data_IF_507537323318
#
_entry.id   IF_507537323318
#
_cell.length_a   1.000
_cell.length_b   1.000
_cell.length_c   1.000
_cell.angle_alpha   90.00
_cell.angle_beta   90.00
_cell.angle_gamma   90.00
#
_symmetry.space_group_name_H-M   'P 1'
#
loop_
_entity.id
_entity.type
_entity.pdbx_description
1 polymer ?
#
# COMPACT_ATOMS: atom_id res chain seq x y z
N UNK A 1 -31.40 -13.15 38.39
CA UNK A 1 -31.31 -11.84 37.75
C UNK A 1 -30.19 -11.45 37.55
N UNK A 2 -29.69 -12.02 36.33
CA UNK A 2 -27.80 -11.75 36.24
C UNK A 2 -28.22 -10.68 34.40
N UNK A 3 -27.61 -9.41 34.96
CA UNK A 3 -27.39 -7.93 33.40
C UNK A 3 -26.80 -8.47 32.92
N UNK A 4 -26.79 -8.76 31.60
CA UNK A 4 -25.78 -9.07 30.58
C UNK A 4 -25.10 -7.52 30.56
N UNK A 5 -23.78 -6.88 29.91
CA UNK A 5 -23.73 -6.10 29.48
C UNK A 5 -23.59 -5.87 27.99
N UNK A 6 -24.27 -4.65 27.43
CA UNK A 6 -24.83 -4.05 26.41
C UNK A 6 -23.37 -3.90 25.82
N UNK A 7 -22.96 -4.23 24.54
CA UNK A 7 -21.62 -3.70 24.10
C UNK A 7 -22.52 -2.47 23.23
N UNK A 8 -21.38 -1.31 23.29
CA UNK A 8 -22.05 -0.01 22.12
C UNK A 8 -22.00 -0.59 20.66
N UNK A 9 -22.80 -0.65 20.20
CA UNK A 9 -22.38 -0.81 18.53
C UNK A 9 -22.55 0.60 18.04
N UNK A 10 -21.41 0.73 17.59
CA UNK A 10 -20.26 1.76 16.91
C UNK A 10 -21.16 1.53 15.38
N UNK A 11 -22.50 1.97 15.09
CA UNK A 11 -22.82 2.41 13.71
C UNK A 11 -21.89 3.53 13.14
N UNK A 12 -21.20 2.34 11.99
CA UNK A 12 -20.59 2.92 11.05
C UNK A 12 -21.63 3.35 10.39
N UNK A 13 -22.44 4.44 9.79
CA UNK A 13 -22.96 5.13 8.64
C UNK A 13 -21.97 5.49 7.59
N UNK A 14 -21.50 4.32 6.62
CA UNK A 14 -21.38 4.97 5.56
C UNK A 14 -22.03 5.28 4.66
N UNK A 15 -23.07 6.78 4.98
CA UNK A 15 -23.87 6.83 3.82
C UNK A 15 -23.02 7.18 2.46
N UNK A 16 -22.93 6.50 2.01
CA UNK A 16 -22.40 6.30 0.77
C UNK A 16 -23.70 7.34 -0.39
N UNK A 17 -22.98 8.69 0.03
CA UNK A 17 -23.46 9.53 -0.43
C UNK A 17 -22.44 9.82 -2.13
N UNK A 18 -22.96 8.92 -3.64
CA UNK A 18 -21.80 9.08 -4.32
C UNK A 18 -21.79 10.51 -4.84
N UNK A 19 -20.11 11.23 -4.81
CA UNK A 19 -19.98 12.91 -5.10
C UNK A 19 -20.25 13.05 -6.40
N UNK A 20 -20.55 14.39 -6.55
CA UNK A 20 -20.81 14.59 -8.40
C UNK A 20 -19.73 13.98 -8.98
N UNK A 21 -19.92 14.01 -10.07
CA UNK A 21 -19.45 12.97 -11.34
C UNK A 21 -18.04 13.57 -11.46
N UNK A 22 -17.79 14.74 -11.27
CA UNK A 22 -16.59 15.27 -11.26
C UNK A 22 -15.74 14.95 -10.28
N UNK A 23 -16.07 15.00 -9.05
CA UNK A 23 -15.04 14.92 -7.83
C UNK A 23 -14.45 13.43 -7.94
N UNK A 24 -14.82 12.88 -8.36
CA UNK A 24 -13.56 11.11 -8.50
C UNK A 24 -12.59 11.37 -9.42
N UNK A 25 -12.69 12.58 -10.49
CA UNK A 25 -11.20 12.50 -11.33
C UNK A 25 -10.69 13.60 -10.55
N UNK A 26 -10.90 14.60 -9.73
CA UNK A 26 -9.74 15.51 -8.92
C UNK A 26 -9.31 14.73 -7.70
N UNK A 27 -10.13 13.85 -6.90
CA UNK A 27 -9.83 13.06 -5.89
C UNK A 27 -8.72 12.01 -6.66
N UNK A 28 -8.92 11.48 -7.52
CA UNK A 28 -7.99 10.53 -8.62
C UNK A 28 -6.48 11.07 -8.59
N UNK A 29 -6.77 12.37 -9.48
CA UNK A 29 -5.63 13.69 -9.90
C UNK A 29 -4.80 13.65 -8.06
N UNK A 30 -5.56 14.11 -6.98
CA UNK A 30 -5.12 14.86 -6.17
C UNK A 30 -4.00 13.50 -5.17
N UNK A 31 -4.68 12.21 -5.76
CA UNK A 31 -4.46 10.74 -4.94
C UNK A 31 -3.03 10.04 -5.80
N UNK A 32 -2.83 10.53 -7.46
CA UNK A 32 -2.08 10.66 -8.16
C UNK A 32 -0.46 11.29 -7.93
N UNK A 33 -1.02 12.68 -7.26
CA UNK A 33 0.28 13.41 -6.81
C UNK A 33 0.67 12.94 -6.05
N UNK A 34 -0.04 13.00 -5.04
CA UNK A 34 -0.15 12.34 -3.33
C UNK A 34 0.96 11.03 -3.56
N UNK A 35 0.40 10.58 -4.21
CA UNK A 35 1.81 9.12 -4.49
C UNK A 35 2.71 9.16 -5.46
N UNK A 36 2.84 10.30 -5.97
CA UNK A 36 4.04 11.29 -6.97
C UNK A 36 4.07 9.98 -8.80
N UNK A 37 2.73 9.82 -8.94
CA UNK A 37 2.59 8.98 -10.20
C UNK A 37 2.96 9.77 -10.98
N UNK A 38 3.93 9.31 -11.86
CA UNK A 38 4.07 9.46 -13.48
C UNK A 38 2.92 9.01 -14.35
N UNK A 39 2.02 9.83 -14.79
CA UNK A 39 0.52 9.11 -15.81
C UNK A 39 0.94 9.30 -16.58
N UNK A 40 2.01 10.54 -17.37
CA UNK A 40 2.00 10.86 -18.75
C UNK A 40 3.21 10.21 -19.25
N UNK A 41 3.00 9.96 -20.15
CA UNK A 41 4.39 9.41 -21.45
C UNK A 41 5.57 10.64 -21.61
N UNK A 42 6.35 10.39 -21.16
CA UNK A 42 7.61 11.33 -20.90
C UNK A 42 7.59 12.27 -22.49
N UNK A 43 7.00 11.39 -23.67
CA UNK A 43 7.44 11.48 -25.06
C UNK A 43 6.43 12.65 -25.11
N UNK A 44 5.20 12.57 -24.69
CA UNK A 44 4.15 13.59 -24.54
C UNK A 44 4.19 14.37 -23.49
N UNK A 45 5.00 14.96 -22.58
CA UNK A 45 5.30 15.88 -22.02
C UNK A 45 6.41 16.85 -22.47
N UNK A 46 7.37 16.35 -23.30
CA UNK A 46 8.31 17.06 -24.09
C UNK A 46 7.69 17.63 -25.05
N UNK A 47 6.51 16.68 -25.95
CA UNK A 47 5.98 17.50 -27.15
C UNK A 47 5.37 18.88 -26.48
N UNK A 48 4.56 18.52 -25.47
CA UNK A 48 3.75 19.64 -24.39
C UNK A 48 4.48 20.76 -24.36
N UNK A 49 5.70 20.51 -23.85
CA UNK A 49 6.79 21.67 -23.29
C UNK A 49 7.29 22.38 -24.71
N UNK A 50 7.72 21.64 -25.67
CA UNK A 50 7.90 22.34 -27.37
C UNK A 50 6.50 22.95 -27.65
N UNK A 51 5.17 22.84 -27.44
CA UNK A 51 4.21 23.70 -27.98
C UNK A 51 4.63 25.27 -26.50
N UNK A 52 4.62 24.94 -25.35
CA UNK A 52 4.36 25.74 -24.46
C UNK A 52 5.68 26.49 -24.45
N UNK A 53 6.73 26.05 -25.67
CA UNK A 53 8.24 26.78 -25.77
C UNK A 53 7.89 27.95 -26.33
N UNK A 54 6.38 28.14 -27.84
CA UNK A 54 6.19 28.77 -28.68
C UNK A 54 7.01 28.35 -29.58
N UNK A 55 6.76 28.45 -31.14
CA UNK A 55 7.09 28.25 -32.15
C UNK A 55 9.03 28.41 -32.35
N UNK A 56 9.98 28.42 -31.68
CA UNK A 56 11.23 29.01 -32.23
C UNK A 56 11.29 28.61 -33.67
N UNK A 57 12.18 29.46 -34.50
CA UNK A 57 12.28 29.88 -35.41
C UNK A 57 13.76 28.74 -36.16
N UNK A 58 13.49 27.48 -36.10
CA UNK A 58 14.95 26.21 -36.09
C UNK A 58 14.17 25.55 -36.93
N UNK A 59 13.58 25.60 -38.27
CA UNK A 59 13.31 24.97 -39.05
C UNK A 59 13.00 25.44 -40.68
N UNK A 60 14.10 26.37 -41.02
CA UNK A 60 13.97 27.30 -42.23
C UNK A 60 15.52 27.45 -42.25
N UNK A 61 16.67 26.74 -42.37
CA UNK A 61 17.86 26.16 -43.17
C UNK A 61 18.12 24.16 -43.28
N UNK A 62 17.68 23.95 -44.85
CA UNK A 62 18.29 22.92 -44.77
C UNK A 62 17.48 22.35 -46.28
N UNK A 63 17.05 23.20 -47.23
CA UNK A 63 17.19 23.16 -48.88
C UNK A 63 18.41 23.69 -48.90
N UNK A 64 19.93 22.79 -49.20
CA UNK A 64 20.27 22.37 -50.92
C UNK A 64 21.12 20.72 -50.91
N UNK A 65 20.34 20.13 -50.65
CA UNK A 65 21.08 18.93 -51.88
C UNK A 65 20.09 17.55 -52.23
N UNK A 66 19.76 17.84 -53.39
CA UNK A 66 18.91 17.02 -54.60
C UNK A 66 19.65 15.42 -54.49
N UNK A 67 19.49 14.41 -53.98
CA UNK A 67 18.91 13.27 -54.84
C UNK A 67 18.97 11.90 -53.78
N UNK A 68 18.02 11.14 -54.10
CA UNK A 68 17.71 9.69 -54.60
C UNK A 68 18.36 9.20 -52.95
N UNK A 69 17.66 8.45 -51.97
CA UNK A 69 17.53 6.89 -51.80
C UNK A 69 15.91 6.78 -51.64
N UNK A 70 15.46 6.15 -52.61
CA UNK A 70 14.23 5.60 -52.58
C UNK A 70 14.36 4.11 -51.33
N UNK A 71 13.44 3.86 -50.22
CA UNK A 71 13.24 3.34 -49.61
C UNK A 71 11.63 2.86 -49.14
N UNK A 72 10.83 2.15 -49.45
CA UNK A 72 9.80 1.53 -48.54
C UNK A 72 9.60 1.61 -47.58
N UNK A 73 8.51 2.79 -47.65
CA UNK A 73 7.65 2.80 -46.19
C UNK A 73 6.22 3.63 -46.92
N UNK A 74 5.84 2.73 -47.43
CA UNK A 74 4.06 2.87 -47.71
C UNK A 74 3.66 3.85 -46.13
N UNK A 75 3.44 4.88 -46.40
CA UNK A 75 2.89 5.59 -45.48
C UNK A 75 1.60 5.73 -46.14
N UNK A 76 0.67 4.31 -45.59
CA UNK A 76 -0.46 4.31 -45.94
C UNK A 76 -1.07 4.79 -44.10
N UNK A 77 -1.13 6.75 -44.20
CA UNK A 77 -1.06 7.53 -43.30
C UNK A 77 -2.18 8.58 -43.92
N UNK A 78 -2.88 8.49 -44.38
CA UNK A 78 -3.59 9.45 -45.30
C UNK A 78 -4.97 9.12 -45.57
N UNK A 79 -5.52 8.06 -44.98
CA UNK A 79 -7.33 8.13 -44.71
C UNK A 79 -7.62 9.17 -44.02
N UNK A 80 -7.16 10.47 -44.64
CA UNK A 80 -7.41 11.88 -43.90
C UNK A 80 -9.06 11.63 -43.44
N UNK A 81 -9.39 11.89 -41.84
CA UNK A 81 -10.15 12.22 -40.96
C UNK A 81 -10.92 13.42 -41.54
N UNK A 82 -10.29 14.19 -41.94
CA UNK A 82 -10.50 15.95 -42.23
C UNK A 82 -11.40 15.67 -43.06
N UNK A 83 -11.22 14.72 -44.19
CA UNK A 83 -11.98 14.82 -45.47
C UNK A 83 -13.65 14.26 -45.57
N UNK A 84 -13.55 14.08 -44.01
CA UNK A 84 -15.03 12.94 -43.92
C UNK A 84 -16.00 14.06 -43.77
N UNK A 85 -15.71 15.69 -42.94
CA UNK A 85 -16.37 16.65 -42.05
C UNK A 85 -16.33 17.66 -43.53
N UNK A 86 -18.03 18.45 -43.79
CA UNK A 86 -18.11 19.35 -45.62
C UNK A 86 -17.74 20.56 -44.43
N UNK A 87 -18.12 20.79 -43.53
CA UNK A 87 -17.88 22.12 -42.73
C UNK A 87 -16.95 22.07 -41.35
N UNK A 88 -16.20 23.15 -41.46
CA UNK A 88 -15.62 23.53 -39.92
C UNK A 88 -16.55 23.39 -38.49
N UNK A 89 -17.66 24.02 -38.45
CA UNK A 89 -18.80 23.55 -37.30
C UNK A 89 -18.51 22.49 -37.16
N UNK A 90 -18.85 21.33 -37.88
CA UNK A 90 -19.35 19.50 -38.20
C UNK A 90 -17.60 19.09 -37.30
N UNK A 91 -16.56 19.75 -37.81
CA UNK A 91 -15.34 19.41 -36.85
C UNK A 91 -15.58 19.86 -35.13
N UNK A 92 -15.57 21.05 -35.06
CA UNK A 92 -15.39 21.41 -33.95
C UNK A 92 -16.74 20.80 -33.07
N UNK A 93 -17.90 20.50 -33.75
CA UNK A 93 -19.27 20.16 -33.16
C UNK A 93 -18.71 18.15 -32.94
N UNK A 94 -17.92 17.77 -33.79
CA UNK A 94 -17.68 16.60 -32.93
C UNK A 94 -16.48 16.31 -32.43
N UNK A 95 -15.44 17.56 -32.07
CA UNK A 95 -14.24 17.50 -31.49
C UNK A 95 -15.16 17.52 -29.75
N UNK A 96 -16.08 18.25 -30.28
CA UNK A 96 -16.35 18.60 -28.70
C UNK A 96 -17.50 17.34 -27.91
N UNK A 97 -18.11 16.72 -28.90
CA UNK A 97 -18.89 15.59 -28.21
C UNK A 97 -17.55 13.85 -28.07
N UNK A 98 -16.46 14.40 -29.06
CA UNK A 98 -15.57 13.45 -28.65
C UNK A 98 -14.72 13.43 -27.28
N UNK A 99 -14.77 14.91 -26.78
CA UNK A 99 -14.19 15.48 -25.35
C UNK A 99 -14.61 15.09 -24.63
N UNK A 100 -16.38 15.07 -24.88
CA UNK A 100 -17.31 14.97 -23.88
C UNK A 100 -17.06 13.61 -23.43
N UNK A 101 -17.31 12.36 -24.76
CA UNK A 101 -16.94 10.66 -24.46
C UNK A 101 -15.89 10.69 -23.99
N UNK A 102 -15.01 10.94 -24.50
CA UNK A 102 -13.69 10.55 -23.72
C UNK A 102 -13.71 11.10 -22.10
N UNK A 103 -14.04 12.68 -21.85
CA UNK A 103 -14.36 12.99 -20.50
C UNK A 103 -14.94 11.73 -19.72
N UNK A 104 -16.00 11.01 -20.44
CA UNK A 104 -16.94 10.30 -19.65
C UNK A 104 -16.49 8.92 -19.00
N UNK A 105 -15.61 8.41 -20.21
CA UNK A 105 -14.87 7.35 -19.83
C UNK A 105 -13.57 7.39 -18.84
N UNK A 106 -13.19 8.75 -18.84
CA UNK A 106 -12.14 9.00 -17.74
C UNK A 106 -12.88 8.72 -16.50
N UNK A 107 -13.88 9.36 -16.18
CA UNK A 107 -14.60 9.45 -14.87
C UNK A 107 -15.12 8.10 -14.83
N UNK A 108 -15.62 7.31 -16.11
CA UNK A 108 -15.79 5.67 -14.92
C UNK A 108 -14.77 5.06 -14.34
N UNK A 109 -13.44 5.35 -15.28
CA UNK A 109 -11.84 4.70 -15.05
C UNK A 109 -11.66 5.11 -13.58
N UNK A 110 -11.71 6.71 -13.14
CA UNK A 110 -11.70 6.58 -12.08
C UNK A 110 -12.59 6.38 -10.86
N UNK A 111 -13.74 5.70 -11.09
CA UNK A 111 -14.53 5.68 -10.08
C UNK A 111 -14.13 3.73 -9.61
N UNK A 112 -13.64 3.13 -11.05
CA UNK A 112 -12.96 1.63 -11.06
C UNK A 112 -11.75 2.11 -10.39
N UNK A 113 -11.06 2.71 -10.45
CA UNK A 113 -9.59 2.93 -9.61
C UNK A 113 -9.70 2.98 -8.61
N UNK A 114 -10.82 3.96 -8.01
CA UNK A 114 -10.86 4.96 -6.23
C UNK A 114 -11.30 3.27 -5.85
N UNK A 115 -12.33 2.38 -6.28
CA UNK A 115 -13.00 1.15 -5.94
C UNK A 115 -12.03 0.37 -5.63
N UNK A 116 -11.11 0.03 -6.71
CA UNK A 116 -10.34 -1.46 -6.72
C UNK A 116 -9.23 -0.74 -5.77
N UNK A 117 -8.63 0.55 -5.53
CA UNK A 117 -7.57 1.07 -4.48
C UNK A 117 -8.24 0.90 -2.91
N UNK A 118 -9.49 1.05 -2.62
CA UNK A 118 -10.55 1.12 -1.35
C UNK A 118 -10.54 -0.46 -1.13
N UNK A 119 -10.67 -1.67 -1.86
CA UNK A 119 -11.00 -2.81 -1.87
C UNK A 119 -9.49 -3.51 -1.27
N UNK A 120 -8.69 -3.21 -2.24
CA UNK A 120 -7.09 -3.38 -1.46
C UNK A 120 -6.54 -2.62 -0.23
N UNK A 121 -6.98 -1.92 0.04
CA UNK A 121 -6.57 -1.51 1.39
C UNK A 121 -7.74 -2.28 2.18
N UNK A 122 -8.44 -2.15 1.84
CA UNK A 122 -9.25 -2.89 3.54
C UNK A 122 -8.43 -4.64 3.11
N UNK A 123 -8.36 -4.97 2.38
CA UNK A 123 -7.83 -6.55 2.41
C UNK A 123 -6.56 -6.51 2.53
N UNK A 124 -5.53 -4.98 2.87
CA UNK A 124 -4.05 -4.94 3.30
C UNK A 124 -4.45 -5.33 4.69
N UNK A 125 -5.86 -4.25 5.15
CA UNK A 125 -5.71 -4.27 7.07
C UNK A 125 -6.19 -5.99 7.32
N UNK A 126 -7.14 -6.34 6.54
CA UNK A 126 -7.47 -7.62 6.83
C UNK A 126 -6.94 -8.65 7.36
N UNK A 127 -5.76 -8.70 5.79
CA UNK A 127 -4.45 -9.53 6.23
C UNK A 127 -3.48 -8.93 7.03
N UNK A 128 -3.39 -8.06 7.38
CA UNK A 128 -2.77 -7.56 8.93
C UNK A 128 -2.89 -7.83 10.43
N UNK A 129 -4.18 -7.77 10.32
CA UNK A 129 -5.37 -8.02 11.28
C UNK A 129 -5.07 -9.33 11.39
N UNK A 130 -5.06 -10.75 10.59
CA UNK A 130 -5.10 -11.68 10.34
C UNK A 130 -3.68 -12.35 10.69
N UNK A 131 -2.59 -11.44 10.45
CA UNK A 131 -1.24 -11.95 10.70
C UNK A 131 -0.87 -11.43 12.18
N UNK A 132 -1.78 -10.42 12.84
CA UNK A 132 -1.54 -9.88 14.21
C UNK A 132 -2.43 -11.22 15.23
N UNK A 133 -3.48 -11.81 14.66
CA UNK A 133 -4.25 -12.64 15.64
C UNK A 133 -3.59 -13.87 15.67
N UNK A 134 -2.66 -14.39 14.63
CA UNK A 134 -1.95 -15.57 14.86
C UNK A 134 -0.92 -15.19 15.52
N UNK A 135 -0.33 -14.22 15.46
CA UNK A 135 0.61 -13.83 16.26
C UNK A 135 0.22 -14.17 17.90
N UNK A 136 -1.03 -13.12 18.17
CA UNK A 136 -1.30 -13.00 19.74
C UNK A 136 -1.33 -14.34 20.16
N UNK A 137 -2.18 -15.48 18.91
CA UNK A 137 -2.40 -16.68 19.51
C UNK A 137 -1.21 -17.66 20.35
N UNK A 138 -0.30 -17.03 19.16
CA UNK A 138 1.08 -18.06 18.99
C UNK A 138 1.54 -17.32 20.63
N UNK A 139 1.71 -16.58 20.81
CA UNK A 139 1.87 -16.08 21.95
C UNK A 139 0.96 -16.60 23.48
N UNK A 140 -0.49 -16.60 23.11
CA UNK A 140 -1.03 -17.07 24.08
C UNK A 140 -0.70 -18.27 24.48
N UNK A 141 -0.80 -19.27 23.63
CA UNK A 141 -0.20 -20.83 23.72
C UNK A 141 1.28 -21.14 24.56
N UNK A 142 1.93 -20.02 23.95
CA UNK A 142 3.69 -20.32 24.72
C UNK A 142 3.58 -20.02 26.11
N UNK A 143 1.98 -18.97 26.77
CA UNK A 143 2.14 -18.74 27.74
C UNK A 143 1.21 -19.38 28.59
N UNK A 144 0.21 -20.34 28.02
CA UNK A 144 -0.80 -21.35 28.28
C UNK A 144 0.66 -22.43 28.92
N UNK A 145 1.70 -23.18 27.90
CA UNK A 145 2.18 -23.78 28.02
C UNK A 145 3.20 -24.22 29.10
N UNK A 146 3.71 -22.88 29.36
CA UNK A 146 4.47 -22.48 30.56
C UNK A 146 3.81 -21.82 32.09
N UNK A 147 2.72 -22.00 31.91
CA UNK A 147 1.86 -21.97 32.83
C UNK A 147 1.57 -23.63 33.52
N UNK A 148 1.08 -24.67 32.51
CA UNK A 148 1.18 -25.94 32.87
C UNK A 148 2.42 -26.19 33.47
N UNK A 149 3.58 -25.92 32.75
CA UNK A 149 4.78 -26.53 33.28
C UNK A 149 5.19 -26.26 34.82
N UNK A 150 4.59 -24.64 35.63
CA UNK A 150 4.87 -23.63 36.46
C UNK A 150 4.33 -24.66 37.02
N UNK A 151 2.98 -25.15 37.09
CA UNK A 151 1.96 -25.77 37.89
C UNK A 151 2.11 -27.12 38.12
N UNK A 152 3.04 -28.05 37.36
CA UNK A 152 3.41 -29.67 37.30
C UNK A 152 4.94 -29.19 38.28
N UNK A 153 5.77 -28.11 38.02
CA UNK A 153 6.65 -28.02 38.66
C UNK A 153 6.61 -27.01 40.14
N UNK A 154 5.19 -26.93 40.63
CA UNK A 154 4.94 -26.74 41.62
C UNK A 154 4.22 -27.42 42.55
N UNK A 155 3.66 -28.64 41.77
CA UNK A 155 3.38 -29.86 42.51
C UNK A 155 4.23 -31.03 42.57
N UNK A 156 5.61 -30.41 42.08
CA UNK A 156 6.67 -31.13 43.26
C UNK A 156 6.36 -30.93 44.42
N UNK A 157 6.81 -32.14 45.28
CA UNK A 157 6.83 -31.42 46.86
C UNK A 157 7.92 -30.87 46.81
N UNK A 158 8.45 -30.02 46.90
CA UNK A 158 9.44 -29.28 47.57
C UNK A 158 9.85 -30.10 48.85
N UNK A 159 10.79 -31.52 48.85
CA UNK A 159 11.45 -32.35 49.48
C UNK A 159 11.75 -30.83 50.53
N UNK A 160 11.16 -31.70 51.37
CA UNK A 160 11.67 -30.16 52.51
C UNK A 160 13.01 -30.08 53.19
N UNK A 161 14.01 -31.04 52.29
CA UNK A 161 15.64 -31.10 52.26
C UNK A 161 16.11 -30.42 51.40
N UNK A 162 15.48 -30.00 50.14
CA UNK A 162 17.10 -29.47 49.46
C UNK A 162 16.77 -28.34 49.30
N UNK A 163 17.26 -27.70 50.11
CA UNK A 163 17.73 -26.16 50.93
C UNK A 163 19.18 -26.97 50.28
N UNK A 164 20.00 -25.97 50.23
CA UNK A 164 21.53 -26.29 49.99
C UNK A 164 22.14 -26.79 51.06
N UNK A 165 21.10 -26.05 52.01
CA UNK A 165 22.23 -27.08 53.63
C UNK A 165 22.29 -28.68 53.99
N UNK A 166 21.55 -29.09 53.35
CA UNK A 166 21.80 -30.45 53.43
C UNK A 166 22.80 -31.43 52.79
N UNK A 167 23.32 -31.17 51.28
CA UNK A 167 24.36 -31.63 51.05
C UNK A 167 25.59 -31.04 51.61
N UNK A 168 25.86 -29.82 52.03
CA UNK A 168 26.49 -28.95 52.56
C UNK A 168 26.97 -29.56 54.11
N UNK A 169 25.77 -30.01 55.00
CA UNK A 169 25.98 -30.42 56.51
C UNK A 169 26.46 -31.80 56.54
N UNK A 170 26.40 -32.81 55.33
CA UNK A 170 27.21 -33.82 55.61
C UNK A 170 28.33 -33.53 55.42
N UNK A 171 29.12 -32.83 54.40
CA UNK A 171 30.52 -32.21 54.56
C UNK A 171 30.87 -31.02 56.07
N UNK A 172 30.37 -31.45 56.78
CA UNK A 172 30.26 -30.07 57.80
C UNK A 172 29.98 -28.42 57.52
N UNK A 173 29.60 -28.15 56.14
CA UNK A 173 29.74 -27.26 55.57
C UNK A 173 27.73 -26.47 56.10
N UNK A 174 28.05 -25.35 56.98
CA UNK A 174 26.80 -24.67 57.46
C UNK A 174 27.34 -23.29 57.65
N UNK A 175 25.73 -22.24 57.31
CA UNK A 175 25.51 -21.12 56.70
C UNK A 175 26.96 -20.27 57.75
N UNK A 176 26.76 -20.58 58.65
CA UNK A 176 28.07 -20.01 59.37
C UNK A 176 29.33 -20.21 59.64
N UNK A 177 29.81 -21.19 58.53
CA UNK A 177 31.00 -21.66 57.97
C UNK A 177 31.44 -20.96 56.90
N UNK A 178 29.88 -20.83 56.06
CA UNK A 178 30.43 -20.02 54.32
C UNK A 178 30.67 -18.29 54.10
N UNK A 179 29.63 -17.82 55.61
CA UNK A 179 29.68 -16.10 55.83
C UNK A 179 31.02 -15.65 56.73
N UNK A 180 31.99 -16.77 57.34
CA UNK A 180 32.56 -16.22 58.24
C UNK A 180 34.09 -16.37 58.04
N UNK A 181 34.78 -16.75 56.79
CA UNK A 181 35.96 -16.66 56.41
C UNK A 181 36.58 -16.36 54.53
N UNK A 182 37.05 -15.45 54.09
CA UNK A 182 37.48 -15.57 52.38
C UNK A 182 38.42 -16.76 52.72
N UNK A 183 38.98 -17.77 51.26
CA UNK A 183 39.84 -18.53 51.03
C UNK A 183 41.17 -17.81 50.62
N UNK A 184 41.94 -17.95 51.78
CA UNK A 184 43.13 -17.72 52.15
C UNK A 184 43.93 -18.98 51.13
N UNK A 185 44.22 -19.17 49.92
CA UNK A 185 44.90 -19.78 48.88
C UNK A 185 46.54 -19.70 49.25
N UNK A 186 46.70 -20.68 48.95
CA UNK A 186 48.83 -21.15 49.40
C UNK A 186 48.50 -21.65 48.02
#
# INVERSE_FOLDING_TARGET
MMEEPSAPQIVVETQTVDPPADDHLLNLKALTEKLRLETRRPSYLEWKARLESGPGPEQTQMEENVEKVEAAAENKLTSDPLKRFKNMEEVLSWIRRELSDMRRQDQLLARQLMRLRGDISRLKVDQTCQLHRRMLNDATFSLEEQDQLSELLCEAPLEPGLGLSAPLRLIGVTKMNINSRRFSLC
#
